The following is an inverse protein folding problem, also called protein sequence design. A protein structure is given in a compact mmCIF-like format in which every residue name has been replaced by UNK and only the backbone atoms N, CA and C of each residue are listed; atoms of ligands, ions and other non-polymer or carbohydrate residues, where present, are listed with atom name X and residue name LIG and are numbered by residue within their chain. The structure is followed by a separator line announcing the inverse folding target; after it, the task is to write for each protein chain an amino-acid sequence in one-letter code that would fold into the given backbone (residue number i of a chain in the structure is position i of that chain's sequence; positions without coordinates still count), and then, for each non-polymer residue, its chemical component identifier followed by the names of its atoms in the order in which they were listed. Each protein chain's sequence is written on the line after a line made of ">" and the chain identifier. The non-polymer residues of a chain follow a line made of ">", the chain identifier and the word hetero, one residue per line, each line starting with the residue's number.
data_IF_753884318504
#
_entry.id   IF_753884318504
#
_cell.length_a   1.000
_cell.length_b   1.000
_cell.length_c   1.000
_cell.angle_alpha   90.00
_cell.angle_beta   90.00
_cell.angle_gamma   90.00
#
_symmetry.space_group_name_H-M   'P 1'
#
loop_
_entity.id
_entity.type
_entity.pdbx_description
1 polymer ?
#
# COMPACT_ATOMS: atom_id res chain seq x y z
N UNK A 1 -107.80 25.49 -5.04
CA UNK A 1 -106.54 26.66 -4.93
C UNK A 1 -105.38 25.95 -4.80
N UNK A 2 -104.65 25.84 -5.53
CA UNK A 2 -103.10 24.97 -4.33
C UNK A 2 -102.25 25.26 -5.68
N UNK A 3 -101.37 25.79 -6.11
CA UNK A 3 -100.25 26.35 -6.82
C UNK A 3 -99.20 24.61 -6.84
N UNK A 4 -99.29 24.56 -8.39
CA UNK A 4 -98.35 23.71 -9.15
C UNK A 4 -97.03 24.51 -9.55
N UNK A 5 -95.64 24.46 -8.92
CA UNK A 5 -94.60 24.90 -9.89
C UNK A 5 -93.22 24.98 -8.13
N UNK A 6 -92.53 24.05 -8.93
CA UNK A 6 -91.72 24.20 -9.43
C UNK A 6 -90.69 23.11 -9.70
N UNK A 7 -91.44 22.26 -10.36
CA UNK A 7 -90.33 20.95 -11.12
C UNK A 7 -89.59 21.30 -12.76
N UNK A 8 -89.76 22.52 -13.15
CA UNK A 8 -89.38 22.74 -14.20
C UNK A 8 -87.48 23.03 -14.42
N UNK A 9 -87.50 24.47 -12.84
CA UNK A 9 -86.25 24.91 -13.21
C UNK A 9 -84.75 23.82 -12.62
N UNK A 10 -85.43 22.79 -11.86
CA UNK A 10 -84.61 21.56 -11.59
C UNK A 10 -84.09 21.25 -12.48
N UNK A 11 -84.77 20.64 -13.29
CA UNK A 11 -84.05 19.83 -14.59
C UNK A 11 -83.41 20.35 -15.87
N UNK A 12 -83.26 22.14 -15.92
CA UNK A 12 -82.33 22.59 -16.52
C UNK A 12 -80.89 22.79 -15.78
N UNK A 13 -80.91 22.93 -14.83
CA UNK A 13 -79.59 22.90 -13.94
C UNK A 13 -78.84 21.59 -13.81
N UNK A 14 -79.49 20.79 -14.02
CA UNK A 14 -78.77 19.36 -14.34
C UNK A 14 -78.26 19.24 -15.74
N UNK A 15 -78.85 19.69 -16.40
CA UNK A 15 -78.62 19.00 -17.81
C UNK A 15 -77.62 19.91 -18.16
N UNK A 16 -77.42 21.00 -17.95
CA UNK A 16 -76.29 22.28 -17.95
C UNK A 16 -75.24 21.59 -17.26
N UNK A 17 -75.18 21.36 -16.36
CA UNK A 17 -73.98 20.41 -15.69
C UNK A 17 -73.77 19.35 -16.36
N UNK A 18 -74.21 18.54 -16.78
CA UNK A 18 -74.00 17.51 -17.42
C UNK A 18 -73.24 17.84 -18.49
N UNK A 19 -73.86 18.52 -19.80
CA UNK A 19 -73.12 19.00 -20.11
C UNK A 19 -71.72 20.02 -20.36
N UNK A 20 -71.12 20.88 -19.00
CA UNK A 20 -69.94 21.29 -18.83
C UNK A 20 -69.29 19.86 -18.25
N UNK A 21 -69.47 18.87 -17.50
CA UNK A 21 -68.89 17.89 -17.32
C UNK A 21 -68.48 16.71 -18.25
N UNK A 22 -69.45 16.89 -19.57
CA UNK A 22 -68.79 16.18 -20.77
C UNK A 22 -68.35 17.06 -21.89
N UNK A 23 -68.26 18.24 -21.66
CA UNK A 23 -67.34 19.41 -22.22
C UNK A 23 -65.92 19.44 -22.09
N UNK A 24 -65.69 19.14 -20.90
CA UNK A 24 -64.17 19.26 -19.81
C UNK A 24 -63.54 17.22 -20.23
N UNK A 25 -64.39 16.47 -19.65
CA UNK A 25 -64.05 15.21 -20.39
C UNK A 25 -63.49 15.38 -21.63
N UNK A 26 -64.35 15.45 -22.53
CA UNK A 26 -63.69 15.42 -23.86
C UNK A 26 -62.83 16.32 -24.43
N UNK A 27 -62.34 17.26 -23.85
CA UNK A 27 -61.25 18.30 -23.61
C UNK A 27 -59.91 17.72 -23.37
N UNK A 28 -60.51 16.64 -22.44
CA UNK A 28 -59.11 15.79 -21.54
C UNK A 28 -58.67 15.10 -22.72
N UNK A 29 -59.48 14.37 -23.73
CA UNK A 29 -59.22 13.09 -24.31
C UNK A 29 -58.86 13.57 -25.76
N UNK A 30 -58.17 15.51 -25.90
CA UNK A 30 -58.19 15.48 -27.43
C UNK A 30 -56.71 16.47 -26.74
N UNK A 31 -56.14 16.15 -25.99
CA UNK A 31 -55.08 16.70 -25.60
C UNK A 31 -54.33 16.21 -26.14
N UNK A 32 -53.22 16.73 -27.47
CA UNK A 32 -52.11 16.06 -27.84
C UNK A 32 -51.14 15.18 -26.85
N UNK A 33 -50.79 13.73 -26.70
CA UNK A 33 -49.54 13.38 -25.88
C UNK A 33 -48.47 13.95 -27.13
N UNK A 34 -48.15 15.41 -26.20
CA UNK A 34 -46.89 15.58 -25.87
C UNK A 34 -45.81 14.16 -25.65
N UNK A 35 -45.70 13.57 -26.93
CA UNK A 35 -44.65 12.59 -27.29
C UNK A 35 -43.38 13.09 -26.51
N UNK A 36 -43.07 12.79 -25.31
CA UNK A 36 -41.76 13.32 -24.68
C UNK A 36 -40.64 12.39 -25.70
N UNK A 37 -40.44 13.26 -26.77
CA UNK A 37 -39.47 12.56 -27.82
C UNK A 37 -38.07 13.09 -26.86
N UNK A 38 -37.52 11.90 -25.83
CA UNK A 38 -36.09 11.98 -25.48
C UNK A 38 -35.97 12.30 -26.57
N UNK A 39 -35.20 13.79 -27.04
CA UNK A 39 -34.45 14.26 -28.19
C UNK A 39 -32.96 12.90 -27.48
N UNK A 40 -32.91 11.70 -28.24
CA UNK A 40 -31.86 11.45 -28.18
C UNK A 40 -30.72 12.10 -28.71
N UNK A 41 -30.20 13.22 -28.28
CA UNK A 41 -29.07 14.03 -29.07
C UNK A 41 -28.16 12.82 -29.82
N UNK A 42 -27.96 13.12 -30.84
CA UNK A 42 -27.37 12.15 -32.19
C UNK A 42 -25.74 12.62 -31.97
N UNK A 43 -25.05 12.06 -30.80
CA UNK A 43 -23.78 12.32 -30.58
C UNK A 43 -22.95 12.97 -32.19
N UNK A 44 -22.54 14.15 -31.92
CA UNK A 44 -22.06 14.57 -33.37
C UNK A 44 -20.86 13.40 -33.29
N UNK A 45 -21.04 12.95 -35.22
CA UNK A 45 -20.08 12.07 -35.72
C UNK A 45 -18.56 12.62 -35.60
N UNK A 46 -18.27 13.23 -34.55
CA UNK A 46 -16.90 14.03 -33.96
C UNK A 46 -16.15 12.85 -33.28
N UNK A 47 -15.11 12.45 -33.88
CA UNK A 47 -14.17 11.10 -32.75
C UNK A 47 -13.98 12.03 -31.77
N UNK A 48 -13.53 11.68 -30.24
CA UNK A 48 -12.96 12.55 -29.43
C UNK A 48 -11.88 12.18 -28.82
N UNK A 49 -10.85 13.62 -28.64
CA UNK A 49 -9.90 13.10 -28.23
C UNK A 49 -9.44 12.96 -26.85
N UNK A 50 -8.81 11.36 -26.71
CA UNK A 50 -8.79 11.25 -25.48
C UNK A 50 -7.14 11.12 -25.07
N UNK A 51 -6.73 11.87 -24.02
CA UNK A 51 -5.56 12.10 -23.45
C UNK A 51 -5.28 10.70 -22.59
N UNK A 52 -4.49 10.66 -22.73
CA UNK A 52 -3.90 9.21 -21.17
C UNK A 52 -1.95 9.48 -21.52
N UNK A 53 -2.09 8.41 -20.72
CA UNK A 53 -0.76 8.66 -20.17
C UNK A 53 -0.01 7.07 -20.07
N UNK A 54 1.16 6.65 -20.55
CA UNK A 54 1.68 5.39 -20.46
C UNK A 54 1.72 5.31 -18.60
N UNK A 55 1.26 4.34 -17.98
CA UNK A 55 1.58 4.42 -16.63
C UNK A 55 0.77 2.32 -16.66
N UNK A 56 1.44 1.23 -16.61
CA UNK A 56 1.21 -0.11 -16.36
C UNK A 56 0.92 -0.07 -14.99
N UNK A 57 0.08 -1.07 -14.83
CA UNK A 57 -0.91 -2.07 -15.55
C UNK A 57 -2.04 -0.92 -16.35
N UNK A 58 -2.28 0.01 -15.72
CA UNK A 58 -3.84 1.00 -16.36
C UNK A 58 -3.40 1.61 -17.86
N UNK A 59 -2.63 1.96 -18.63
CA UNK A 59 -1.97 2.46 -19.30
C UNK A 59 -0.70 1.45 -19.99
N UNK A 60 -0.72 0.38 -21.30
CA UNK A 60 0.26 0.02 -21.54
C UNK A 60 0.43 0.19 -23.25
N UNK A 61 1.47 0.37 -23.57
CA UNK A 61 2.05 1.17 -24.87
C UNK A 61 2.77 -0.18 -25.50
N UNK A 62 2.24 -1.00 -26.78
CA UNK A 62 2.93 -2.33 -27.33
C UNK A 62 3.02 -2.06 -28.78
N UNK A 63 3.60 -1.10 -29.19
CA UNK A 63 4.15 -0.93 -30.63
C UNK A 63 3.39 0.67 -30.89
N UNK A 64 2.64 0.18 -31.94
CA UNK A 64 1.81 1.56 -31.53
C UNK A 64 0.02 1.18 -31.04
N UNK A 65 -0.09 0.07 -30.74
CA UNK A 65 -1.58 -0.52 -29.91
C UNK A 65 -1.32 -0.24 -28.74
N UNK A 66 -2.22 0.31 -27.92
CA UNK A 66 -2.61 1.31 -26.24
C UNK A 66 -3.58 -0.29 -25.54
N UNK A 67 -3.15 -0.69 -24.88
CA UNK A 67 -3.78 -1.14 -24.04
C UNK A 67 -3.51 -1.05 -22.27
N UNK A 68 -4.33 -1.62 -21.21
CA UNK A 68 -4.16 -1.59 -19.89
C UNK A 68 -5.66 -1.74 -19.48
N UNK A 69 -5.93 -1.77 -17.93
CA UNK A 69 -7.01 -1.40 -17.48
C UNK A 69 -7.72 -0.12 -18.14
N UNK A 70 -7.47 0.76 -17.57
CA UNK A 70 -7.87 2.07 -18.10
C UNK A 70 -8.44 2.29 -19.37
N UNK A 71 -7.64 2.10 -20.25
CA UNK A 71 -8.04 1.91 -21.60
C UNK A 71 -8.83 0.68 -22.28
N UNK A 72 -8.59 -0.44 -21.44
CA UNK A 72 -10.16 -1.61 -21.87
C UNK A 72 -11.47 -1.11 -21.24
N UNK A 73 -11.51 -0.55 -19.70
CA UNK A 73 -12.44 0.41 -19.52
C UNK A 73 -12.90 1.37 -20.65
N UNK A 74 -12.29 2.24 -21.06
CA UNK A 74 -12.60 3.08 -21.80
C UNK A 74 -13.21 2.76 -23.27
N UNK A 75 -12.42 1.68 -23.77
CA UNK A 75 -12.80 1.11 -25.03
C UNK A 75 -14.25 0.69 -24.81
N UNK A 76 -14.58 -0.14 -23.78
CA UNK A 76 -16.33 -0.69 -23.58
C UNK A 76 -16.88 0.38 -22.99
N UNK A 77 -16.72 1.42 -22.31
CA UNK A 77 -17.99 2.54 -21.94
C UNK A 77 -17.94 3.26 -23.38
N UNK A 78 -17.05 3.25 -24.16
CA UNK A 78 -17.01 4.61 -25.34
C UNK A 78 -17.71 3.57 -26.53
N UNK A 79 -17.61 1.85 -26.33
CA UNK A 79 -19.00 1.19 -27.48
C UNK A 79 -19.88 1.41 -27.36
N UNK A 80 -20.25 1.60 -25.84
CA UNK A 80 -21.87 1.42 -24.91
C UNK A 80 -22.38 2.57 -25.30
N UNK A 81 -21.45 3.93 -24.97
CA UNK A 81 -22.39 4.96 -25.13
C UNK A 81 -22.41 5.74 -26.63
N UNK A 82 -21.79 4.66 -28.02
CA UNK A 82 -21.58 5.02 -29.11
C UNK A 82 -20.99 6.21 -29.55
N UNK A 83 -19.58 6.49 -28.41
CA UNK A 83 -18.52 7.60 -28.62
C UNK A 83 -17.61 6.74 -29.87
N UNK A 84 -17.30 7.56 -31.03
CA UNK A 84 -15.78 7.08 -31.34
C UNK A 84 -14.75 8.05 -30.59
N UNK A 85 -13.41 7.29 -30.58
CA UNK A 85 -12.55 8.13 -29.97
C UNK A 85 -11.22 7.82 -30.71
N UNK A 86 -10.18 8.68 -30.75
CA UNK A 86 -8.91 8.58 -31.07
C UNK A 86 -7.95 8.95 -29.65
N UNK A 87 -6.74 8.23 -29.26
CA UNK A 87 -5.93 8.72 -28.14
C UNK A 87 -4.65 8.86 -28.46
N UNK A 88 -4.70 9.95 -27.44
CA UNK A 88 -3.77 11.01 -27.67
C UNK A 88 -2.36 11.21 -26.48
N UNK A 89 -1.37 10.87 -26.52
CA UNK A 89 -0.70 10.29 -25.55
C UNK A 89 0.18 11.44 -24.85
N UNK A 90 0.45 11.92 -23.37
CA UNK A 90 0.99 12.65 -23.24
C UNK A 90 1.77 12.40 -21.80
N UNK A 91 2.65 13.32 -21.61
CA UNK A 91 3.77 13.12 -20.21
C UNK A 91 3.73 13.31 -18.68
N UNK A 92 2.39 13.40 -18.43
CA UNK A 92 2.09 13.62 -17.59
C UNK A 92 0.59 14.26 -16.90
N UNK A 93 -0.24 13.60 -15.43
CA UNK A 93 -1.67 13.57 -15.49
C UNK A 93 -1.81 15.49 -15.58
N UNK A 94 -0.98 16.29 -15.40
CA UNK A 94 -0.81 17.38 -15.65
C UNK A 94 -1.75 18.01 -16.77
N UNK A 95 -0.56 17.69 -17.78
CA UNK A 95 -0.50 17.75 -18.81
C UNK A 95 -2.11 17.07 -19.56
N UNK A 96 -2.82 15.47 -18.95
CA UNK A 96 -3.51 15.38 -19.58
C UNK A 96 -4.57 16.35 -19.06
N UNK A 97 -5.06 16.65 -18.02
CA UNK A 97 -5.62 17.73 -17.63
C UNK A 97 -5.73 19.22 -17.85
N UNK A 98 -4.39 19.48 -18.35
CA UNK A 98 -4.79 20.88 -19.09
C UNK A 98 -4.83 21.13 -20.42
N UNK A 99 -5.15 19.28 -21.58
CA UNK A 99 -4.97 19.80 -22.74
C UNK A 99 -7.31 19.34 -22.48
N UNK A 100 -7.82 18.69 -21.42
CA UNK A 100 -9.15 18.78 -21.30
C UNK A 100 -9.56 20.35 -20.48
N UNK A 101 -9.32 20.99 -20.24
CA UNK A 101 -9.18 22.29 -19.65
C UNK A 101 -9.56 23.26 -20.89
N UNK A 102 -8.30 23.06 -21.93
CA UNK A 102 -7.76 24.16 -22.87
C UNK A 102 -9.34 23.55 -24.34
N UNK A 103 -9.70 22.50 -23.93
CA UNK A 103 -10.41 22.35 -25.23
C UNK A 103 -10.10 21.43 -26.20
N UNK A 104 -8.18 21.18 -26.01
CA UNK A 104 -7.62 20.12 -26.74
C UNK A 104 -7.99 18.80 -26.88
N UNK A 105 -9.01 18.23 -26.14
CA UNK A 105 -9.34 17.53 -25.62
C UNK A 105 -10.29 17.34 -24.88
N UNK A 106 -11.25 16.25 -24.98
CA UNK A 106 -12.49 16.08 -24.78
C UNK A 106 -12.94 15.22 -23.30
N UNK A 107 -11.35 14.05 -23.46
CA UNK A 107 -11.81 13.05 -22.27
C UNK A 107 -10.15 13.27 -21.72
N UNK A 108 -10.29 12.76 -20.75
CA UNK A 108 -8.80 12.01 -19.87
C UNK A 108 -9.04 10.74 -19.36
N UNK A 109 -8.10 9.83 -19.63
CA UNK A 109 -8.19 8.65 -19.41
C UNK A 109 -6.85 7.87 -18.55
N UNK A 110 -6.25 8.06 -17.72
CA UNK A 110 -5.40 7.12 -17.09
C UNK A 110 -4.90 7.10 -15.73
N UNK A 111 -5.75 6.77 -15.08
CA UNK A 111 -5.75 6.43 -13.43
C UNK A 111 -5.28 7.84 -12.72
N UNK A 112 -6.82 8.47 -12.68
CA UNK A 112 -6.82 9.53 -12.66
C UNK A 112 -7.85 10.11 -11.19
N UNK A 113 -7.00 10.29 -10.00
CA UNK A 113 -7.69 10.61 -8.51
C UNK A 113 -8.86 11.56 -9.10
N UNK A 114 -9.87 11.50 -8.36
CA UNK A 114 -10.81 12.27 -8.21
C UNK A 114 -10.29 12.94 -7.24
N UNK A 115 -9.91 14.20 -6.94
CA UNK A 115 -9.94 15.24 -5.79
C UNK A 115 -10.72 16.17 -5.31
N UNK A 116 -10.96 16.93 -4.13
CA UNK A 116 -11.86 18.28 -4.17
C UNK A 116 -11.63 19.05 -5.87
N UNK A 117 -10.00 19.55 -5.20
CA UNK A 117 -9.38 20.78 -6.18
C UNK A 117 -9.82 20.33 -7.81
N UNK A 118 -9.46 19.06 -8.17
CA UNK A 118 -9.94 19.04 -9.89
C UNK A 118 -10.99 18.79 -9.51
N UNK A 119 -12.55 18.07 -8.89
CA UNK A 119 -13.56 18.73 -9.08
C UNK A 119 -14.30 19.71 -9.25
N UNK A 120 -13.11 20.94 -8.98
CA UNK A 120 -13.88 22.20 -8.83
C UNK A 120 -13.34 22.91 -10.23
N UNK A 121 -12.72 22.07 -11.51
CA UNK A 121 -11.75 22.32 -12.57
C UNK A 121 -12.67 21.52 -13.44
N UNK A 122 -12.46 20.36 -13.57
CA UNK A 122 -13.49 19.45 -14.32
C UNK A 122 -14.56 18.46 -14.05
N UNK A 123 -14.95 17.64 -14.75
CA UNK A 123 -16.65 16.82 -14.08
C UNK A 123 -15.37 15.55 -14.47
N UNK A 124 -15.95 14.20 -13.68
CA UNK A 124 -15.82 13.58 -13.31
C UNK A 124 -16.79 12.36 -13.45
N UNK A 125 -16.35 11.35 -14.49
CA UNK A 125 -17.44 10.27 -14.26
C UNK A 125 -17.78 10.02 -13.21
N UNK A 126 -18.62 8.43 -12.92
CA UNK A 126 -18.66 7.40 -11.94
C UNK A 126 -17.22 6.87 -11.52
N UNK A 127 -16.76 6.33 -10.91
CA UNK A 127 -15.57 5.66 -10.52
C UNK A 127 -15.70 4.77 -10.92
N UNK A 128 -14.38 4.20 -11.86
CA UNK A 128 -14.06 3.08 -12.61
C UNK A 128 -13.24 2.45 -12.09
N UNK A 129 -12.52 2.55 -10.80
CA UNK A 129 -11.56 1.75 -9.91
C UNK A 129 -11.33 2.33 -8.55
N UNK A 130 -11.32 1.83 -7.57
CA UNK A 130 -10.64 2.03 -6.18
C UNK A 130 -9.82 1.94 -6.00
N UNK A 131 -9.16 2.97 -5.63
CA UNK A 131 -7.59 2.70 -5.71
C UNK A 131 -7.11 3.56 -4.49
N UNK A 132 -5.70 3.60 -3.88
CA UNK A 132 -5.32 4.62 -2.45
C UNK A 132 -3.45 4.50 -3.30
N UNK A 133 -3.00 5.33 -2.09
CA UNK A 133 -1.97 5.33 -2.18
C UNK A 133 -1.07 3.94 -1.08
N UNK A 134 -0.04 3.55 -1.50
CA UNK A 134 0.78 2.66 -0.78
C UNK A 134 2.52 2.62 -1.00
N UNK A 135 2.76 1.97 -0.08
CA UNK A 135 4.54 2.01 -0.01
C UNK A 135 4.98 1.17 -0.22
N UNK A 136 6.04 1.58 -1.10
CA UNK A 136 7.30 -0.05 -1.69
C UNK A 136 8.06 0.26 -1.34
N UNK A 137 8.88 -1.04 -0.64
CA UNK A 137 9.83 -0.99 0.10
C UNK A 137 11.23 -2.02 -0.83
N UNK A 138 12.54 -1.83 -0.84
CA UNK A 138 13.35 -2.81 -1.29
C UNK A 138 13.90 -4.11 -0.22
N UNK A 139 13.91 -4.89 -0.91
CA UNK A 139 14.20 -6.51 0.10
C UNK A 139 15.04 -5.91 0.34
N UNK A 140 15.81 -5.91 2.14
CA UNK A 140 17.07 -6.21 1.70
C UNK A 140 17.45 -7.32 2.25
N UNK A 141 18.36 -8.11 1.20
CA UNK A 141 18.68 -9.20 1.53
C UNK A 141 19.94 -8.25 1.87
N UNK A 142 19.66 -8.92 3.73
CA UNK A 142 21.13 -8.62 4.81
C UNK A 142 22.22 -9.82 4.30
N UNK A 143 23.12 -9.40 3.28
CA UNK A 143 24.09 -10.94 3.38
C UNK A 143 24.79 -10.93 5.30
N UNK A 144 25.10 -12.47 5.60
CA UNK A 144 25.34 -12.78 6.41
C UNK A 144 26.54 -12.13 6.49
N UNK A 145 27.26 -11.36 6.12
CA UNK A 145 28.70 -10.76 6.04
C UNK A 145 28.44 -9.43 6.15
N UNK A 146 27.31 -8.56 6.25
CA UNK A 146 26.61 -7.68 6.46
C UNK A 146 26.58 -7.33 7.66
N UNK A 147 25.46 -8.38 8.35
CA UNK A 147 25.57 -8.75 9.65
C UNK A 147 26.57 -8.83 10.39
N UNK A 148 27.68 -9.39 10.51
CA UNK A 148 28.56 -9.36 10.83
C UNK A 148 29.52 -8.13 10.92
N UNK A 149 29.30 -7.35 10.05
CA UNK A 149 30.00 -6.09 9.32
C UNK A 149 29.68 -5.10 10.78
N UNK A 150 28.40 -5.15 10.77
CA UNK A 150 27.15 -4.24 11.46
C UNK A 150 27.10 -4.59 13.09
N UNK A 151 28.15 -5.77 13.67
CA UNK A 151 28.88 -6.17 15.28
C UNK A 151 29.47 -5.17 15.55
N UNK A 152 29.03 -4.17 16.60
CA UNK A 152 29.68 -3.54 17.58
C UNK A 152 30.72 -4.17 18.43
N UNK A 153 32.04 -4.57 17.43
CA UNK A 153 32.88 -5.75 18.19
C UNK A 153 33.49 -4.86 18.81
N UNK A 154 33.46 -3.84 19.65
CA UNK A 154 34.04 -3.01 20.42
C UNK A 154 33.46 -3.70 22.00
N UNK A 155 31.78 -3.44 22.02
CA UNK A 155 31.29 -4.11 23.08
C UNK A 155 31.47 -5.74 23.46
N UNK A 156 31.37 -6.60 21.88
CA UNK A 156 31.37 -7.80 22.09
C UNK A 156 32.86 -8.48 22.91
N UNK A 157 34.09 -7.68 22.61
CA UNK A 157 35.68 -8.18 22.69
C UNK A 157 35.32 -7.37 24.69
N UNK A 158 34.90 -6.21 24.77
CA UNK A 158 35.02 -6.09 25.80
C UNK A 158 33.86 -6.88 27.30
N UNK A 159 32.87 -7.57 26.70
CA UNK A 159 32.37 -8.98 27.10
C UNK A 159 33.18 -9.92 27.02
N UNK A 160 33.95 -10.58 26.12
CA UNK A 160 34.59 -11.48 26.26
C UNK A 160 35.83 -11.10 27.46
N UNK A 161 36.50 -10.14 27.48
CA UNK A 161 37.35 -9.41 28.62
C UNK A 161 36.46 -9.84 29.55
N UNK A 162 35.42 -9.41 29.96
CA UNK A 162 34.75 -9.26 31.30
C UNK A 162 34.79 -10.87 32.13
N UNK A 163 33.84 -11.56 30.92
CA UNK A 163 33.94 -12.60 31.07
C UNK A 163 35.06 -14.00 31.86
N UNK A 164 36.15 -13.47 30.87
CA UNK A 164 37.70 -13.94 30.97
C UNK A 164 38.17 -13.51 32.07
N UNK A 165 37.82 -12.70 32.38
CA UNK A 165 38.13 -12.11 33.94
C UNK A 165 37.81 -12.95 35.23
N UNK A 166 36.40 -13.30 34.86
CA UNK A 166 35.72 -13.76 35.60
C UNK A 166 35.64 -14.95 35.75
N UNK A 167 35.99 -16.08 34.62
CA UNK A 167 36.73 -17.06 34.65
C UNK A 167 37.88 -17.20 35.21
N UNK A 168 38.71 -16.13 35.34
CA UNK A 168 40.34 -16.20 35.85
C UNK A 168 40.23 -16.13 37.53
N UNK A 169 39.32 -15.34 37.83
CA UNK A 169 39.22 -15.15 39.31
C UNK A 169 38.33 -16.48 40.40
N UNK A 170 37.40 -17.30 39.15
CA UNK A 170 36.87 -18.46 39.84
C UNK A 170 37.73 -19.61 39.94
N UNK A 171 38.55 -19.34 38.57
CA UNK A 171 39.60 -20.42 38.89
C UNK A 171 40.66 -20.74 40.23
N UNK A 172 41.09 -19.28 39.69
CA UNK A 172 41.82 -19.00 41.26
C UNK A 172 41.51 -19.28 42.54
N UNK A 173 39.86 -19.19 43.15
CA UNK A 173 39.55 -19.24 43.71
C UNK A 173 39.17 -20.22 44.41
N UNK A 174 38.83 -21.38 43.41
CA UNK A 174 38.82 -22.80 43.49
C UNK A 174 40.35 -23.14 43.73
N UNK A 175 40.94 -22.91 43.15
CA UNK A 175 42.30 -23.81 43.23
C UNK A 175 42.77 -23.60 44.56
N UNK A 176 42.67 -22.18 45.01
CA UNK A 176 43.22 -21.70 46.20
C UNK A 176 42.89 -22.88 47.30
N UNK A 177 41.06 -22.97 47.47
CA UNK A 177 40.56 -23.49 48.06
C UNK A 177 40.59 -25.16 48.17
N UNK A 178 40.90 -25.70 46.90
CA UNK A 178 41.14 -27.10 47.44
C UNK A 178 42.82 -27.66 46.82
N UNK A 179 43.82 -26.47 46.72
CA UNK A 179 45.03 -27.27 46.67
C UNK A 179 45.84 -27.56 47.69
N UNK A 180 46.57 -28.62 47.65
CA UNK A 180 46.84 -29.47 49.21
C UNK A 180 46.13 -30.51 50.01
N UNK A 181 45.01 -30.77 49.38
CA UNK A 181 43.96 -31.49 49.44
C UNK A 181 42.96 -32.20 48.70
N UNK A 182 43.61 -31.99 47.17
CA UNK A 182 42.33 -32.09 45.97
C UNK A 182 43.52 -32.90 45.14
N UNK A 183 43.93 -34.41 45.28
CA UNK A 183 44.95 -34.49 43.76
C UNK A 183 44.51 -33.60 42.52
N UNK A 184 43.00 -33.88 42.43
CA UNK A 184 42.80 -33.16 40.61
C UNK A 184 42.88 -31.48 40.76
N UNK A 185 43.59 -30.69 41.63
CA UNK A 185 43.61 -29.48 42.18
C UNK A 185 45.59 -29.40 42.76
N UNK A 186 46.53 -29.50 41.57
CA UNK A 186 47.73 -29.78 42.00
C UNK A 186 48.40 -28.16 42.35
N UNK A 187 49.21 -28.65 43.59
CA UNK A 187 50.22 -27.44 44.47
C UNK A 187 50.51 -26.36 43.74
N UNK A 188 51.34 -26.90 42.26
CA UNK A 188 52.25 -26.43 41.35
C UNK A 188 51.11 -25.36 40.78
N UNK A 189 51.55 -23.85 41.13
CA UNK A 189 50.47 -22.83 40.51
C UNK A 189 49.79 -22.91 39.04
N UNK A 190 51.10 -23.02 38.07
CA UNK A 190 50.53 -22.93 37.03
C UNK A 190 49.81 -24.14 36.29
N UNK A 191 50.24 -25.42 37.00
CA UNK A 191 49.92 -26.53 36.55
C UNK A 191 47.91 -26.90 37.83
N UNK A 192 47.70 -25.76 38.75
CA UNK A 192 46.69 -25.95 39.59
C UNK A 192 45.92 -25.13 39.37
N UNK A 193 46.02 -23.44 38.81
CA UNK A 193 45.48 -23.00 38.17
C UNK A 193 44.98 -23.12 36.61
N UNK A 194 45.67 -24.10 36.12
CA UNK A 194 45.42 -24.50 34.83
C UNK A 194 44.47 -25.53 34.99
N UNK A 195 44.22 -26.39 35.93
CA UNK A 195 42.84 -26.99 35.91
C UNK A 195 41.58 -26.52 36.81
N UNK A 196 41.98 -25.45 37.12
CA UNK A 196 41.07 -24.46 37.86
C UNK A 196 40.09 -23.91 36.83
N UNK A 197 41.31 -23.12 35.66
CA UNK A 197 40.56 -22.96 34.33
C UNK A 197 40.03 -23.61 33.71
N UNK A 198 40.45 -24.76 33.02
CA UNK A 198 39.82 -25.98 32.79
C UNK A 198 38.49 -26.07 33.61
N UNK A 199 38.32 -26.56 34.93
CA UNK A 199 36.60 -26.80 34.99
C UNK A 199 35.86 -25.80 35.30
N UNK A 200 36.34 -24.55 35.24
CA UNK A 200 35.73 -23.36 35.36
C UNK A 200 34.65 -22.74 33.99
N UNK A 201 35.28 -23.11 32.70
CA UNK A 201 35.42 -23.15 31.69
C UNK A 201 34.17 -24.61 30.91
N UNK A 202 34.76 -25.44 31.15
CA UNK A 202 33.78 -26.88 31.15
C UNK A 202 32.44 -26.58 31.90
N UNK A 203 32.25 -26.18 33.05
CA UNK A 203 30.99 -25.90 33.67
C UNK A 203 30.38 -24.45 33.40
N UNK A 204 30.94 -23.47 32.91
CA UNK A 204 30.22 -22.48 32.59
C UNK A 204 29.57 -23.03 31.06
N UNK A 205 30.04 -23.14 30.13
CA UNK A 205 29.41 -23.86 28.76
C UNK A 205 28.85 -25.26 29.28
N UNK A 206 28.37 -25.57 30.13
CA UNK A 206 27.45 -27.04 30.78
C UNK A 206 27.76 -27.92 30.28
N UNK A 207 29.20 -28.04 29.81
CA UNK A 207 29.82 -29.64 29.23
C UNK A 207 30.28 -30.57 30.56
N UNK A 208 30.51 -30.38 31.54
CA UNK A 208 30.68 -30.76 32.54
C UNK A 208 31.11 -32.36 32.75
N UNK A 209 32.21 -32.74 32.16
CA UNK A 209 32.69 -33.94 32.03
C UNK A 209 33.36 -34.42 33.35
N UNK A 210 33.47 -33.71 34.31
CA UNK A 210 33.68 -34.75 35.85
C UNK A 210 34.80 -35.21 36.07
N UNK A 211 35.45 -34.87 35.01
CA UNK A 211 37.02 -35.08 35.44
C UNK A 211 38.16 -34.47 36.67
N UNK A 212 37.52 -33.51 36.52
CA UNK A 212 37.93 -32.46 37.84
C UNK A 212 36.91 -32.10 38.43
N UNK A 213 36.63 -31.74 39.77
CA UNK A 213 35.51 -31.77 40.54
C UNK A 213 35.98 -30.93 41.95
N UNK A 214 35.23 -29.87 42.75
CA UNK A 214 35.44 -29.77 44.32
C UNK A 214 35.17 -30.70 45.22
N UNK A 215 36.26 -30.62 45.93
CA UNK A 215 35.32 -32.12 47.07
C UNK A 215 35.51 -31.39 48.63
N UNK A 216 36.26 -29.97 48.59
CA UNK A 216 35.79 -29.29 49.88
C UNK A 216 34.32 -28.88 50.32
N UNK A 217 34.32 -28.37 51.51
CA UNK A 217 32.48 -27.68 51.29
C UNK A 217 32.58 -26.74 51.01
N UNK A 218 33.51 -26.10 50.82
CA UNK A 218 33.75 -24.79 50.32
C UNK A 218 33.83 -24.59 49.15
N UNK A 219 34.74 -25.14 48.46
CA UNK A 219 34.77 -25.39 46.92
C UNK A 219 33.10 -25.93 46.75
N UNK A 220 33.01 -26.72 46.76
CA UNK A 220 31.40 -27.04 46.41
C UNK A 220 30.32 -25.81 46.43
N UNK A 221 30.73 -25.33 47.20
CA UNK A 221 29.55 -23.81 47.90
C UNK A 221 29.96 -23.03 46.29
N UNK A 222 31.41 -22.64 45.70
CA UNK A 222 31.71 -21.50 45.01
C UNK A 222 31.34 -22.46 43.70
N UNK A 223 31.32 -23.79 43.88
CA UNK A 223 31.08 -24.53 42.76
C UNK A 223 29.43 -24.00 42.51
N UNK A 224 28.60 -24.24 43.24
CA UNK A 224 27.38 -23.79 42.91
C UNK A 224 26.31 -22.60 42.95
N UNK A 225 27.47 -21.50 43.16
CA UNK A 225 27.21 -20.49 42.66
C UNK A 225 27.61 -20.04 41.16
N UNK A 226 29.27 -20.78 40.86
CA UNK A 226 29.46 -20.54 39.33
C UNK A 226 28.46 -21.36 38.58
N UNK A 227 27.85 -22.30 39.17
CA UNK A 227 26.75 -23.13 38.33
C UNK A 227 25.67 -21.74 37.90
N UNK A 228 25.22 -21.13 39.07
CA UNK A 228 24.01 -20.89 38.32
C UNK A 228 24.10 -19.23 37.99
N UNK A 229 25.42 -18.62 38.24
CA UNK A 229 26.02 -17.33 37.48
C UNK A 229 26.64 -17.47 36.34
N UNK A 230 26.73 -19.32 35.60
CA UNK A 230 27.42 -19.36 34.62
C UNK A 230 25.88 -19.75 33.69
N UNK A 231 24.89 -20.33 34.10
CA UNK A 231 23.33 -20.59 33.56
C UNK A 231 22.61 -18.78 33.30
N UNK A 232 22.60 -18.20 34.47
CA UNK A 232 22.36 -16.76 34.15
C UNK A 232 22.89 -15.94 33.01
N UNK A 233 24.58 -16.12 32.90
CA UNK A 233 25.43 -15.79 31.54
C UNK A 233 24.87 -15.85 30.54
N UNK A 234 24.95 -17.48 30.17
CA UNK A 234 24.96 -18.12 28.93
C UNK A 234 23.38 -17.41 28.37
N UNK A 235 22.09 -17.82 29.64
CA UNK A 235 20.63 -17.44 29.06
C UNK A 235 21.10 -15.28 28.58
N UNK A 236 21.62 -14.47 29.31
CA UNK A 236 21.46 -13.82 29.16
C UNK A 236 22.23 -13.06 28.02
N UNK A 237 23.33 -13.44 27.63
CA UNK A 237 24.06 -13.52 26.18
C UNK A 237 22.83 -13.72 24.98
N UNK A 238 22.16 -15.13 25.14
CA UNK A 238 21.91 -15.85 24.14
C UNK A 238 20.69 -14.81 23.75
N UNK A 239 19.60 -14.00 24.87
CA UNK A 239 18.65 -13.06 24.98
C UNK A 239 19.08 -11.81 24.17
N UNK A 240 20.36 -11.05 24.63
CA UNK A 240 21.12 -10.54 23.77
C UNK A 240 21.18 -9.96 22.75
N UNK A 241 21.98 -11.35 22.15
CA UNK A 241 22.17 -11.69 20.48
C UNK A 241 21.12 -11.84 19.68
N UNK A 242 19.62 -12.31 20.29
CA UNK A 242 18.60 -12.40 19.98
C UNK A 242 17.76 -11.31 20.04
N UNK A 243 17.75 -10.76 21.17
CA UNK A 243 16.63 -9.00 20.68
C UNK A 243 17.88 -8.24 19.63
N UNK A 244 19.12 -8.30 19.64
CA UNK A 244 19.62 -7.18 18.35
C UNK A 244 19.33 -7.47 17.14
N UNK A 245 19.33 -8.98 16.88
CA UNK A 245 19.33 -9.35 15.82
C UNK A 245 17.51 -9.25 15.43
N UNK A 246 16.98 -9.18 15.63
CA UNK A 246 15.33 -9.02 15.70
C UNK A 246 14.84 -7.59 15.77
N UNK A 247 15.50 -6.95 16.56
CA UNK A 247 15.22 -5.33 16.43
C UNK A 247 16.35 -4.79 14.98
N UNK A 248 17.47 -5.22 14.48
CA UNK A 248 17.76 -4.97 13.20
C UNK A 248 16.86 -5.07 12.13
N UNK A 249 16.60 -6.75 12.35
CA UNK A 249 15.51 -6.88 11.31
C UNK A 249 14.37 -5.82 11.57
N UNK A 250 14.15 -5.79 12.33
CA UNK A 250 12.52 -4.49 12.62
C UNK A 250 13.21 -3.13 11.75
N UNK A 251 13.98 -2.61 12.51
CA UNK A 251 14.29 -0.87 12.44
C UNK A 251 15.40 -0.87 10.83
N UNK A 252 15.77 -1.83 10.16
CA UNK A 252 15.72 -1.14 8.97
C UNK A 252 14.97 -1.05 7.99
N UNK A 253 13.58 -1.65 7.89
CA UNK A 253 12.45 -2.17 7.28
C UNK A 253 11.51 -0.79 7.11
N UNK A 254 10.89 0.01 6.28
CA UNK A 254 9.99 0.61 6.32
C UNK A 254 8.82 -0.34 6.48
N UNK A 255 8.03 -0.24 7.40
CA UNK A 255 6.75 -1.08 7.25
C UNK A 255 5.32 -0.31 6.91
N UNK A 256 5.34 0.87 6.95
CA UNK A 256 4.68 1.65 7.24
C UNK A 256 4.75 3.14 6.81
N UNK A 257 3.23 4.17 7.06
CA UNK A 257 3.35 5.59 6.94
C UNK A 257 4.61 6.18 8.05
N UNK A 258 4.32 5.62 8.72
CA UNK A 258 4.65 6.36 10.22
C UNK A 258 6.30 6.38 10.36
N UNK A 259 6.87 4.75 9.60
CA UNK A 259 8.03 4.78 9.44
C UNK A 259 9.05 5.44 8.51
N UNK A 260 8.61 6.70 7.29
CA UNK A 260 8.88 7.34 6.34
C UNK A 260 9.77 8.68 6.88
N UNK A 261 9.63 9.08 8.17
CA UNK A 261 10.24 10.29 8.57
C UNK A 261 11.61 10.23 8.50
N UNK A 262 12.29 10.69 7.75
CA UNK A 262 14.08 10.70 8.20
C UNK A 262 14.43 9.73 7.26
N UNK A 263 13.51 8.89 6.11
CA UNK A 263 13.98 7.88 4.89
C UNK A 263 13.72 8.92 3.63
N UNK A 264 14.21 8.14 3.11
CA UNK A 264 14.52 8.64 1.24
C UNK A 264 13.84 8.12 0.34
N UNK A 265 12.60 8.69 0.43
CA UNK A 265 10.94 8.66 0.22
C UNK A 265 11.12 9.03 -1.44
N UNK A 266 10.68 8.15 -2.57
CA UNK A 266 10.37 8.81 -3.85
C UNK A 266 8.99 9.05 -4.19
N UNK A 267 8.68 9.55 -4.80
CA UNK A 267 7.85 9.77 -5.71
C UNK A 267 7.42 10.85 -7.01
N UNK A 268 6.18 10.46 -7.35
CA UNK A 268 6.14 11.34 -8.98
C UNK A 268 6.02 12.82 -8.50
N UNK A 269 6.40 13.68 -8.97
CA UNK A 269 6.11 15.13 -9.06
C UNK A 269 4.20 15.43 -9.58
N UNK A 270 3.78 16.33 -9.21
CA UNK A 270 2.02 16.65 -9.15
C UNK A 270 1.53 15.10 -9.12
N UNK A 271 1.64 14.28 -8.36
CA UNK A 271 0.70 13.46 -8.00
C UNK A 271 0.12 13.61 -6.72
N UNK A 272 -1.06 13.19 -6.70
CA UNK A 272 -1.65 12.80 -5.21
C UNK A 272 -0.51 12.18 -4.04
N UNK A 273 -0.21 11.70 -4.42
CA UNK A 273 1.29 11.18 -3.36
C UNK A 273 1.62 12.20 -3.24
N UNK A 274 2.29 13.28 -4.15
CA UNK A 274 3.72 14.23 -3.77
C UNK A 274 2.87 15.21 -3.18
N UNK A 275 1.50 15.88 -3.30
CA UNK A 275 0.77 16.44 -2.15
C UNK A 275 0.72 15.76 -0.63
N UNK A 276 0.48 14.40 -0.92
CA UNK A 276 0.14 14.18 0.29
C UNK A 276 1.28 13.76 1.39
N UNK A 277 2.50 13.38 1.03
CA UNK A 277 3.61 13.80 1.51
C UNK A 277 4.09 15.42 1.67
N UNK A 278 3.94 15.81 0.91
CA UNK A 278 4.33 17.20 1.35
C UNK A 278 3.38 17.83 2.58
N UNK A 279 2.04 17.79 2.11
CA UNK A 279 0.84 18.20 3.41
C UNK A 279 1.09 17.34 4.41
N UNK A 280 1.84 15.97 4.74
CA UNK A 280 2.08 15.79 5.97
C UNK A 280 3.68 15.83 6.45
N UNK A 281 4.44 16.66 5.76
CA UNK A 281 5.77 17.33 6.49
C UNK A 281 6.67 16.02 5.97
N UNK A 282 6.53 14.62 4.94
CA UNK A 282 7.27 13.50 5.15
C UNK A 282 8.36 14.39 3.99
N UNK A 283 9.63 14.61 4.00
CA UNK A 283 10.74 14.78 3.10
C UNK A 283 10.56 13.41 2.22
N UNK A 284 10.90 14.03 0.64
CA UNK A 284 10.65 13.04 -0.56
C UNK A 284 11.39 13.75 -2.03
N UNK A 285 11.66 13.02 -2.21
CA UNK A 285 12.63 13.48 -3.32
C UNK A 285 11.41 12.79 -4.79
N UNK A 286 11.24 14.17 -5.69
CA UNK A 286 10.10 13.71 -6.55
C UNK A 286 10.95 13.30 -8.06
N UNK A 287 10.74 12.46 -8.98
CA UNK A 287 10.98 12.39 -10.10
C UNK A 287 9.81 12.82 -11.07
N UNK A 288 10.39 12.50 -12.82
CA UNK A 288 9.03 12.84 -13.36
C UNK A 288 8.81 11.94 -13.98
N UNK A 289 8.80 10.38 -14.04
CA UNK A 289 8.35 9.27 -13.98
C UNK A 289 8.32 8.61 -13.17
N UNK A 290 6.95 7.46 -13.05
CA UNK A 290 7.42 6.17 -11.93
C UNK A 290 8.48 5.03 -12.07
N UNK A 291 8.94 5.07 -13.60
CA UNK A 291 10.37 4.10 -14.17
C UNK A 291 11.26 4.79 -13.24
N UNK A 292 11.70 6.02 -13.14
CA UNK A 292 12.96 6.65 -12.98
C UNK A 292 13.06 5.96 -11.16
N UNK A 293 11.56 6.07 -10.12
CA UNK A 293 11.45 5.40 -8.89
C UNK A 293 12.25 4.18 -8.67
N UNK A 294 12.39 3.04 -10.22
CA UNK A 294 12.04 1.84 -9.93
C UNK A 294 13.63 1.56 -9.95
N UNK A 295 14.28 2.48 -10.94
CA UNK A 295 16.13 2.59 -10.90
C UNK A 295 16.35 2.43 -10.00
N UNK A 296 16.23 3.97 -8.88
CA UNK A 296 16.71 4.80 -8.14
C UNK A 296 16.31 3.36 -6.81
N UNK A 297 15.40 2.55 -6.80
CA UNK A 297 15.01 2.09 -5.46
C UNK A 297 16.08 0.69 -5.44
N UNK A 298 16.19 -0.14 -6.99
CA UNK A 298 16.77 -1.46 -7.01
C UNK A 298 17.86 -0.72 -6.60
N UNK A 299 18.95 0.46 -7.24
CA UNK A 299 20.08 0.83 -7.14
C UNK A 299 20.55 1.15 -5.27
N UNK A 300 19.33 1.26 -4.52
CA UNK A 300 19.62 1.11 -3.35
C UNK A 300 19.99 2.83 -3.01
N UNK A 301 19.11 3.62 -3.64
CA UNK A 301 19.29 5.03 -3.45
C UNK A 301 18.21 5.45 -2.99
N UNK A 302 17.31 5.01 -2.84
CA UNK A 302 15.79 4.90 -2.17
C UNK A 302 15.90 4.24 -1.27
N UNK A 303 14.83 4.51 0.02
CA UNK A 303 14.35 3.96 1.20
C UNK A 303 12.83 3.05 1.26
N UNK A 304 12.45 3.96 0.28
CA UNK A 304 10.93 3.89 -0.25
C UNK A 304 10.20 4.50 -1.44
N UNK A 305 8.91 4.01 -1.95
CA UNK A 305 8.63 4.62 -2.84
C UNK A 305 7.05 4.76 -2.29
N UNK A 306 6.22 5.85 -2.32
CA UNK A 306 5.30 6.21 -2.28
C UNK A 306 4.43 6.25 -3.72
N UNK A 307 3.62 5.83 -3.50
CA UNK A 307 2.51 5.69 -5.12
C UNK A 307 1.45 5.16 -5.46
N UNK A 308 0.68 4.85 -6.59
CA UNK A 308 -0.90 4.15 -6.33
C UNK A 308 -1.09 2.86 -6.30
N UNK A 309 -1.83 2.38 -5.19
CA UNK A 309 -1.67 1.09 -5.14
C UNK A 309 -1.44 -0.04 -6.45
N UNK A 310 -2.00 0.03 -7.15
CA UNK A 310 -2.56 -0.65 -8.50
C UNK A 310 -1.21 -0.91 -8.98
N UNK A 311 -0.13 0.45 -9.53
CA UNK A 311 1.09 0.40 -10.05
C UNK A 311 2.10 -0.13 -9.44
N UNK A 312 2.09 0.31 -8.17
CA UNK A 312 3.20 -0.37 -6.73
C UNK A 312 3.17 -1.98 -7.44
N UNK A 313 1.82 -2.41 -6.87
CA UNK A 313 1.54 -4.09 -7.01
C UNK A 313 1.92 -4.27 -8.53
N UNK A 314 1.58 -4.21 -9.40
CA UNK A 314 2.07 -4.83 -10.66
C UNK A 314 3.63 -4.77 -10.62
N UNK A 315 4.44 -3.75 -10.57
CA UNK A 315 5.92 -3.50 -10.58
C UNK A 315 6.27 -4.79 -9.33
N UNK A 316 5.52 -4.50 -8.20
CA UNK A 316 6.52 -5.84 -7.31
C UNK A 316 5.86 -7.28 -8.11
N UNK A 317 4.96 -7.69 -8.86
CA UNK A 317 4.81 -8.61 -9.27
C UNK A 317 5.25 -9.15 -10.48
N UNK A 318 5.79 -8.53 -10.78
CA UNK A 318 6.91 -8.28 -12.23
C UNK A 318 7.83 -7.79 -12.60
N UNK A 319 8.33 -6.99 -12.88
CA UNK A 319 10.05 -6.88 -12.64
C UNK A 319 10.71 -6.18 -11.49
N UNK A 320 9.93 -5.94 -10.52
CA UNK A 320 10.64 -5.75 -9.36
C UNK A 320 10.32 -7.20 -8.59
N UNK A 321 9.74 -8.38 -8.37
CA UNK A 321 9.73 -9.53 -8.60
C UNK A 321 10.77 -9.76 -7.28
N UNK A 322 10.94 -9.95 -6.27
CA UNK A 322 11.88 -10.55 -5.37
C UNK A 322 13.43 -9.44 -4.73
N UNK A 323 12.75 -8.39 -5.29
CA UNK A 323 13.99 -7.09 -5.27
C UNK A 323 13.17 -6.25 -4.23
N UNK A 324 11.94 -6.32 -3.96
CA UNK A 324 11.08 -4.59 -3.19
C UNK A 324 9.83 -5.91 -2.83
N UNK A 325 9.10 -5.13 -2.09
CA UNK A 325 8.13 -5.39 -1.94
C UNK A 325 6.96 -4.44 -1.66
N UNK A 326 5.69 -5.04 -0.84
CA UNK A 326 4.54 -3.74 -0.63
C UNK A 326 4.73 -3.23 0.82
N UNK A 327 4.95 -2.27 1.43
CA UNK A 327 4.68 -2.30 2.70
C UNK A 327 3.50 -1.03 3.25
N UNK A 328 2.70 -2.06 4.53
CA UNK A 328 1.56 -1.51 5.10
C UNK A 328 0.68 -1.61 4.51
N UNK A 329 -0.65 -1.40 4.88
CA UNK A 329 -1.93 -1.15 3.95
C UNK A 329 -2.40 -0.09 3.00
N UNK A 330 -3.25 -0.05 2.14
CA UNK A 330 -3.50 1.00 1.21
C UNK A 330 -3.77 2.05 2.36
N UNK A 331 -3.03 3.19 2.16
CA UNK A 331 -3.59 4.50 3.13
C UNK A 331 -4.17 5.56 1.75
N UNK A 332 -5.10 6.82 2.62
CA UNK A 332 -5.42 7.11 1.66
C UNK A 332 -6.06 7.02 0.30
N UNK A 333 -7.46 6.60 0.15
CA UNK A 333 -8.34 5.83 -0.93
C UNK A 333 -8.41 6.88 -1.80
N UNK A 334 -8.12 6.81 -3.13
CA UNK A 334 -7.95 7.30 -4.36
C UNK A 334 -8.76 6.78 -5.71
N UNK A 335 -10.45 7.00 -5.12
CA UNK A 335 -11.11 7.20 -6.64
C UNK A 335 -10.80 7.15 -7.74
N UNK A 336 -10.67 6.57 -8.89
CA UNK A 336 -9.92 7.05 -10.00
C UNK A 336 -11.42 7.33 -10.91
N UNK A 337 -11.44 8.38 -11.42
CA UNK A 337 -12.17 8.45 -12.62
C UNK A 337 -12.33 8.89 -14.02
N UNK A 338 -12.91 9.10 -14.94
CA UNK A 338 -12.61 9.68 -15.81
C UNK A 338 -13.02 11.05 -16.22
N UNK A 339 -11.97 12.02 -16.39
CA UNK A 339 -11.98 13.23 -15.97
C UNK A 339 -12.69 13.95 -17.88
N UNK A 340 -13.55 15.11 -17.48
CA UNK A 340 -13.99 15.75 -18.63
C UNK A 340 -14.24 16.91 -18.41
N UNK A 341 -14.40 17.92 -19.97
CA UNK A 341 -14.34 19.69 -19.68
C UNK A 341 -15.54 19.36 -19.05
N UNK A 342 -15.79 20.79 -17.88
CA UNK A 342 -16.95 21.08 -17.08
C UNK A 342 -18.44 21.18 -18.33
N UNK A 343 -19.60 20.79 -17.41
CA UNK A 343 -20.51 20.57 -18.58
C UNK A 343 -20.71 19.59 -19.27
N UNK A 344 -19.91 18.69 -19.22
CA UNK A 344 -19.38 17.74 -21.09
C UNK A 344 -20.95 17.25 -21.29
N UNK A 345 -21.06 17.32 -22.58
CA UNK A 345 -22.73 16.62 -23.00
C UNK A 345 -22.25 15.09 -22.91
N UNK A 346 -21.35 14.26 -23.01
CA UNK A 346 -21.02 13.16 -22.83
C UNK A 346 -20.94 12.47 -21.36
N UNK A 347 -21.03 13.19 -19.91
CA UNK A 347 -20.69 12.67 -18.70
C UNK A 347 -21.98 11.53 -18.49
N UNK A 348 -23.15 12.22 -18.99
CA UNK A 348 -24.37 11.20 -18.32
C UNK A 348 -24.07 9.73 -19.04
N UNK A 349 -23.57 9.79 -20.49
CA UNK A 349 -23.81 8.35 -21.48
C UNK A 349 -22.45 7.79 -20.99
N UNK A 350 -21.30 7.93 -20.50
CA UNK A 350 -20.41 7.47 -19.84
C UNK A 350 -20.57 7.41 -18.57
N UNK A 351 -21.56 7.75 -17.64
CA UNK A 351 -21.90 7.29 -16.30
C UNK A 351 -22.40 5.90 -16.35
N UNK A 352 -23.76 6.26 -17.13
CA UNK A 352 -24.76 5.36 -18.00
C UNK A 352 -23.71 4.01 -17.94
N UNK A 353 -22.72 3.85 -18.82
CA UNK A 353 -22.19 2.61 -19.55
C UNK A 353 -21.15 2.06 -18.66
N UNK A 354 -20.86 3.07 -18.23
CA UNK A 354 -19.87 2.91 -16.57
C UNK A 354 -20.82 1.73 -15.42
N UNK A 355 -22.03 1.79 -15.32
CA UNK A 355 -22.99 1.35 -14.72
C UNK A 355 -23.47 -0.26 -15.21
N UNK A 356 -23.70 -0.16 -16.47
CA UNK A 356 -23.82 -0.81 -17.04
C UNK A 356 -22.52 -2.02 -17.39
N UNK A 357 -21.33 -2.10 -16.99
CA UNK A 357 -20.14 -2.78 -17.13
C UNK A 357 -19.97 -3.06 -15.90
N UNK A 358 -20.29 -2.41 -14.97
CA UNK A 358 -20.37 -3.06 -13.00
C UNK A 358 -21.48 -4.61 -13.26
N UNK A 359 -22.91 -3.86 -13.61
CA UNK A 359 -23.85 -4.62 -13.71
C UNK A 359 -24.35 -5.78 -14.45
N UNK A 360 -23.28 -5.87 -15.56
CA UNK A 360 -23.13 -7.30 -15.71
C UNK A 360 -22.01 -8.05 -15.88
N UNK A 361 -21.13 -7.65 -14.95
CA UNK A 361 -19.99 -8.07 -14.70
C UNK A 361 -18.64 -8.20 -15.72
N UNK A 362 -18.68 -7.19 -16.90
CA UNK A 362 -17.89 -6.79 -17.21
C UNK A 362 -16.64 -6.08 -16.66
N UNK A 363 -16.89 -5.18 -15.57
CA UNK A 363 -15.74 -4.59 -14.78
C UNK A 363 -15.16 -5.81 -14.02
N UNK A 364 -15.51 -6.87 -13.61
CA UNK A 364 -14.78 -8.19 -12.94
C UNK A 364 -13.73 -8.17 -13.57
N UNK A 365 -14.07 -9.13 -15.30
CA UNK A 365 -13.36 -9.75 -16.44
C UNK A 365 -12.38 -8.76 -16.77
N UNK A 366 -12.41 -7.25 -16.41
CA UNK A 366 -11.14 -6.53 -17.10
C UNK A 366 -10.53 -6.14 -15.98
N UNK A 367 -11.25 -6.61 -14.91
CA UNK A 367 -10.26 -6.31 -13.09
C UNK A 367 -8.94 -7.77 -13.20
N UNK A 368 -10.09 -8.73 -13.52
CA UNK A 368 -9.43 -9.96 -13.35
C UNK A 368 -8.02 -9.99 -14.55
N UNK A 369 -8.38 -9.59 -15.17
CA UNK A 369 -7.49 -9.37 -16.50
C UNK A 369 -5.73 -8.90 -16.24
N UNK A 370 -6.34 -7.66 -15.62
CA UNK A 370 -5.19 -6.96 -15.53
C UNK A 370 -4.36 -7.18 -13.87
N UNK A 371 -5.31 -7.41 -12.76
CA UNK A 371 -5.14 -7.56 -11.39
C UNK A 371 -5.15 -9.06 -10.83
N UNK A 372 -5.80 -9.72 -12.00
CA UNK A 372 -5.65 -10.85 -11.18
C UNK A 372 -6.55 -10.76 -10.54
N UNK A 373 -7.03 -12.80 -10.32
CA UNK A 373 -8.19 -12.63 -9.24
C UNK A 373 -7.43 -12.86 -7.79
N UNK A 374 -8.29 -12.15 -6.79
CA UNK A 374 -7.66 -12.01 -5.13
C UNK A 374 -8.81 -13.59 -4.88
#
# INVERSE_FOLDING_TARGET
>A
MLRSKPLLVAAGGLLLQLAVVLATALAFTLAPSASAQTAQAAAPDKTLRVTTRILEPLVVQRGESLSGFSIDVWNEVARRAGLKSEFVIVDSVKAMLDAVESGDAQVAVAAISMTPEREQRFDFSHTYLQSGLQIMTPIKQSSWLDSLRSVSWGHVLSLIGWVALLITIVAHLIWLIERGRNPEFPENYLRGVGEGLWWTVVTVVTVGYGDRTPKRLLGRVVATIWMFAGLFLIAHLTASITSRLTVESLQGHVNGLNDLPGKRVLTVQGTTADQYLTANGIVHLNVAQISEAWAQIEAGQADAVVYDAPVLNHYVNTLGKGKVRMAGAVFKAEPYGIALRRDSPYREAINQAILEIFNDGTHERLSSKWFGTN
#
